data_IF_374422288072
#
_entry.id   IF_374422288072
#
_cell.length_a   1.000
_cell.length_b   1.000
_cell.length_c   1.000
_cell.angle_alpha   90.00
_cell.angle_beta   90.00
_cell.angle_gamma   90.00
#
_symmetry.space_group_name_H-M   'P 1'
#
loop_
_entity.id
_entity.type
_entity.pdbx_description
1 polymer ?
#
# COMPACT_ATOMS: atom_id res chain seq x y z
N UNK A 1 -11.03 -11.76 0.38
CA UNK A 1 -10.24 -11.67 -0.82
C UNK A 1 -9.05 -10.91 -1.27
N UNK A 2 -8.64 -9.59 -0.95
CA UNK A 2 -7.55 -8.84 -0.88
C UNK A 2 -6.34 -9.77 -0.36
N UNK A 3 -6.09 -9.68 1.21
CA UNK A 3 -5.95 -10.74 1.87
C UNK A 3 -5.21 -11.67 1.86
N UNK A 4 -6.31 -12.49 1.30
CA UNK A 4 -6.07 -13.79 0.65
C UNK A 4 -5.36 -14.47 -0.33
N UNK A 5 -5.85 -13.59 -1.35
CA UNK A 5 -5.34 -13.55 -2.81
C UNK A 5 -4.02 -12.91 -2.45
N UNK A 6 -3.20 -11.73 -2.15
CA UNK A 6 -2.26 -11.53 -1.36
C UNK A 6 -1.40 -12.75 -0.90
N UNK A 7 -1.61 -13.30 0.22
CA UNK A 7 -0.90 -14.21 0.71
C UNK A 7 -1.07 -15.59 -0.31
N UNK A 8 -1.60 -15.94 -0.96
CA UNK A 8 -1.56 -17.05 -1.76
C UNK A 8 -0.57 -16.56 -2.82
N UNK A 9 -0.15 -15.75 -3.39
CA UNK A 9 0.80 -15.07 -4.22
C UNK A 9 2.03 -14.85 -3.94
N UNK A 10 2.20 -14.21 -2.93
CA UNK A 10 3.56 -13.98 -2.29
C UNK A 10 3.63 -15.70 -1.64
N UNK A 11 3.27 -16.57 -0.90
CA UNK A 11 3.31 -18.10 -0.46
C UNK A 11 4.01 -18.78 -2.33
N UNK A 12 3.03 -18.36 -3.31
CA UNK A 12 3.30 -19.13 -4.44
C UNK A 12 5.13 -18.40 -5.04
N UNK A 13 4.94 -17.15 -5.12
CA UNK A 13 6.29 -16.58 -5.61
C UNK A 13 7.61 -16.67 -4.94
N UNK A 14 7.43 -17.10 -3.41
CA UNK A 14 8.64 -17.17 -2.39
C UNK A 14 9.09 -18.48 -2.66
N UNK A 15 8.56 -19.61 -3.33
CA UNK A 15 8.75 -20.78 -3.97
C UNK A 15 9.37 -20.82 -4.84
N UNK A 16 9.00 -20.03 -6.06
CA UNK A 16 9.33 -20.06 -7.15
C UNK A 16 10.98 -18.88 -7.49
N UNK A 17 10.79 -17.96 -7.10
CA UNK A 17 11.87 -16.69 -7.01
C UNK A 17 12.01 -15.92 -5.67
N UNK A 18 13.39 -15.80 -5.98
CA UNK A 18 13.90 -14.71 -4.62
C UNK A 18 13.15 -13.26 -4.51
N UNK A 19 12.15 -12.91 -3.63
CA UNK A 19 11.29 -12.11 -3.72
C UNK A 19 11.92 -11.37 -2.68
N UNK A 20 12.54 -9.89 -3.11
CA UNK A 20 13.67 -9.06 -2.25
C UNK A 20 12.44 -7.89 -1.44
N UNK A 21 11.79 -8.04 -2.56
CA UNK A 21 10.45 -6.07 -1.88
C UNK A 21 9.18 -6.37 -2.48
N UNK A 22 8.41 -6.09 -1.68
CA UNK A 22 6.63 -5.51 -1.96
C UNK A 22 6.53 -4.29 -1.54
N UNK A 23 5.92 -3.54 -2.68
CA UNK A 23 5.54 -2.52 -2.37
C UNK A 23 3.86 -2.58 -2.60
N UNK A 24 2.96 -1.82 -1.50
CA UNK A 24 2.00 -1.92 -1.71
C UNK A 24 1.25 -0.33 -1.07
N UNK A 25 0.18 -0.40 -1.91
CA UNK A 25 -0.76 1.07 -0.97
C UNK A 25 -0.45 1.02 0.15
N UNK A 26 -1.13 1.83 1.27
CA UNK A 26 -1.59 1.71 2.62
C UNK A 26 -2.91 1.07 3.31
N UNK A 27 -2.86 -0.60 2.55
CA UNK A 27 -4.00 -0.75 2.98
C UNK A 27 -3.60 -1.62 4.77
N UNK A 28 -4.03 -1.53 5.71
CA UNK A 28 -3.90 -1.60 6.92
C UNK A 28 -3.48 -3.32 7.05
N UNK A 29 -4.43 -4.01 6.46
CA UNK A 29 -4.15 -5.43 6.82
C UNK A 29 -3.16 -6.47 5.66
N UNK A 30 -2.91 -5.93 4.77
CA UNK A 30 -1.71 -6.17 4.25
C UNK A 30 -0.37 -5.68 4.77
N UNK A 31 -0.57 -4.52 5.38
CA UNK A 31 0.72 -4.22 6.16
C UNK A 31 0.90 -4.91 7.64
N UNK A 32 -0.16 -5.30 8.25
CA UNK A 32 -0.11 -5.88 8.98
C UNK A 32 0.88 -7.70 9.05
N UNK A 33 0.35 -7.94 7.24
CA UNK A 33 0.77 -9.33 6.94
C UNK A 33 2.43 -9.32 7.26
N UNK A 34 2.85 -8.01 6.43
CA UNK A 34 4.36 -7.54 6.18
C UNK A 34 4.95 -7.12 7.10
N UNK A 35 4.13 -7.17 8.20
CA UNK A 35 5.16 -6.77 9.97
C UNK A 35 6.05 -7.40 10.30
N UNK A 36 7.80 -6.75 10.59
CA UNK A 36 8.73 -7.27 10.52
C UNK A 36 8.73 -8.36 11.88
N UNK A 37 7.87 -7.75 12.79
CA UNK A 37 7.67 -8.53 13.94
C UNK A 37 7.05 -9.40 14.37
N UNK A 38 5.76 -9.28 13.83
CA UNK A 38 4.45 -9.98 14.00
C UNK A 38 3.75 -10.32 12.68
N UNK A 39 4.33 -10.40 11.83
CA UNK A 39 3.92 -10.45 10.15
C UNK A 39 3.66 -11.90 9.95
N UNK A 40 2.99 -12.71 9.25
CA UNK A 40 2.63 -13.89 8.60
C UNK A 40 4.03 -14.12 7.54
N UNK A 41 4.86 -12.99 7.45
CA UNK A 41 5.72 -13.13 6.55
C UNK A 41 6.79 -12.41 6.67
N UNK A 42 7.42 -12.45 7.98
CA UNK A 42 8.23 -11.28 8.71
C UNK A 42 9.62 -11.85 8.50
N UNK A 43 9.80 -14.00 8.69
CA UNK A 43 10.61 -14.60 8.57
C UNK A 43 11.34 -14.81 6.83
N UNK A 44 10.14 -14.41 5.88
CA UNK A 44 11.19 -14.45 4.57
C UNK A 44 12.15 -13.10 4.05
N UNK A 45 12.46 -12.16 5.51
CA UNK A 45 13.55 -11.07 4.62
C UNK A 45 13.00 -10.28 3.57
N UNK A 46 11.56 -9.82 3.21
CA UNK A 46 11.48 -9.30 2.07
C UNK A 46 11.10 -8.31 2.63
N UNK A 47 11.72 -6.70 1.73
CA UNK A 47 11.50 -5.31 2.27
C UNK A 47 10.27 -5.00 2.10
N UNK A 48 9.03 -4.57 3.01
CA UNK A 48 7.77 -3.93 2.90
C UNK A 48 7.84 -2.25 2.30
N UNK A 49 7.91 -1.78 1.29
CA UNK A 49 7.22 -0.27 0.90
C UNK A 49 6.23 0.11 0.85
N UNK A 50 6.16 1.12 1.12
CA UNK A 50 4.59 1.78 0.59
C UNK A 50 4.68 2.45 -0.49
N UNK A 51 3.37 2.44 -1.62
CA UNK A 51 3.70 3.27 -2.76
C UNK A 51 3.36 5.23 -2.68
N UNK A 52 4.27 5.31 -2.58
CA UNK A 52 4.50 6.88 -3.07
C UNK A 52 3.45 7.35 -3.86
N UNK A 53 3.10 6.82 -5.43
CA UNK A 53 2.55 7.14 -5.98
C UNK A 53 0.67 7.06 -5.74
N UNK A 54 0.43 6.44 -4.91
CA UNK A 54 -0.69 6.22 -4.22
C UNK A 54 -0.85 7.60 -3.42
N UNK A 55 0.43 7.56 -2.07
CA UNK A 55 0.22 8.73 -1.39
C UNK A 55 0.07 10.13 -1.58
N UNK A 56 0.50 10.59 -2.96
CA UNK A 56 1.22 11.58 -3.61
C UNK A 56 -0.52 11.93 -4.57
N UNK A 57 -0.94 11.01 -5.10
CA UNK A 57 -2.38 11.38 -5.42
C UNK A 57 -3.92 11.43 -3.98
N UNK A 58 -3.26 10.83 -3.34
CA UNK A 58 -3.82 10.78 -2.06
C UNK A 58 -3.57 12.09 -1.60
N UNK A 59 -2.74 12.44 -1.63
CA UNK A 59 -2.43 14.10 -0.69
C UNK A 59 -2.88 15.25 -1.60
N UNK A 60 -2.83 15.42 -3.12
CA UNK A 60 -3.13 16.58 -4.18
C UNK A 60 -5.24 16.17 -3.73
N UNK A 61 -5.42 14.89 -3.85
CA UNK A 61 -6.86 15.17 -3.76
C UNK A 61 -7.48 15.59 -2.33
N UNK A 62 -6.70 15.52 -1.39
CA UNK A 62 -7.12 15.89 0.19
C UNK A 62 -6.86 18.03 -0.16
N UNK A 63 -5.99 17.95 -0.89
CA UNK A 63 -5.36 19.48 -1.08
C UNK A 63 -5.89 20.12 -1.83
N UNK A 64 -6.16 19.79 -2.49
CA UNK A 64 -7.30 20.20 -3.90
C UNK A 64 -8.83 20.50 -3.36
N UNK A 65 -9.12 19.66 -2.46
CA UNK A 65 -10.66 20.15 -1.86
C UNK A 65 -10.43 21.22 -0.49
N UNK A 66 -9.51 20.99 -0.27
CA UNK A 66 -9.07 21.96 1.07
C UNK A 66 -8.95 23.68 0.26
N UNK A 67 -8.34 23.56 -0.78
CA UNK A 67 -8.47 25.11 -2.11
C UNK A 67 -9.33 25.58 -2.14
N UNK A 68 -10.68 24.46 -2.60
CA UNK A 68 -11.93 24.84 -2.49
C UNK A 68 -12.94 25.17 -1.71
N UNK A 69 -12.44 25.50 -0.35
CA UNK A 69 -13.05 26.06 0.54
C UNK A 69 -12.49 27.43 0.59
N UNK A 70 -12.26 28.28 0.13
CA UNK A 70 -12.20 30.09 0.51
C UNK A 70 -12.28 30.98 -0.24
N UNK A 71 -12.48 30.09 -1.66
CA UNK A 71 -12.73 30.76 -3.03
C UNK A 71 -14.19 30.66 -3.76
N UNK A 72 -15.40 31.42 -3.46
CA UNK A 72 -16.36 31.11 -4.26
C UNK A 72 -16.23 31.38 -5.62
N UNK A 73 -16.29 30.31 -6.38
CA UNK A 73 -17.83 31.24 -7.71
C UNK A 73 -17.44 29.48 -8.61
N UNK A 74 -18.37 28.89 -8.97
CA UNK A 74 -18.87 27.59 -9.82
C UNK A 74 -17.91 27.45 -11.15
N UNK A 75 -17.70 26.23 -11.38
CA UNK A 75 -16.91 26.15 -12.82
C UNK A 75 -17.95 26.19 -13.75
N UNK A 76 -17.93 26.99 -15.02
CA UNK A 76 -18.94 26.42 -16.17
C UNK A 76 -18.82 25.50 -16.63
#
# INVERSE_FOLDING_TARGET
MEMEGFIETVDKFTSEIKLVEICTDAHGQIGALMNPDKGRHKDLGIHHSLDMWHGAKNLAKKNCCCTMGWHHSPCL
#
